data_IF_435062446436
#
_entry.id   IF_435062446436
#
_cell.length_a   1.000
_cell.length_b   1.000
_cell.length_c   1.000
_cell.angle_alpha   90.00
_cell.angle_beta   90.00
_cell.angle_gamma   90.00
#
_symmetry.space_group_name_H-M   'P 1'
#
loop_
_entity.id
_entity.type
_entity.pdbx_description
1 polymer ?
#
# COMPACT_ATOMS: atom_id res chain seq x y z
N UNK A 1 -9.52 -16.69 -4.03
CA UNK A 1 -8.81 -15.66 -4.35
C UNK A 1 -9.03 -14.48 -2.94
N UNK A 2 -7.65 -13.34 -2.47
CA UNK A 2 -8.01 -13.00 -1.58
C UNK A 2 -8.63 -11.74 -1.95
N UNK A 3 -9.57 -10.90 -1.50
CA UNK A 3 -10.39 -9.83 -1.42
C UNK A 3 -9.25 -8.75 -1.68
N UNK A 4 -8.20 -8.67 -0.55
CA UNK A 4 -7.27 -7.62 -0.86
C UNK A 4 -6.34 -7.68 -2.01
N UNK A 5 -6.03 -6.90 -2.27
CA UNK A 5 -4.73 -7.00 -3.40
C UNK A 5 -4.59 -6.03 -3.68
N UNK A 6 -3.02 -6.03 -4.13
CA UNK A 6 -2.23 -4.66 -4.85
C UNK A 6 -1.74 -4.53 -5.99
N UNK A 7 -2.35 -3.18 -7.23
CA UNK A 7 -2.22 -3.07 -8.20
C UNK A 7 -1.17 -2.12 -8.57
N UNK A 8 -0.20 -2.31 -8.88
CA UNK A 8 0.97 -1.47 -8.87
C UNK A 8 0.57 -0.47 -10.41
N UNK A 9 1.06 0.51 -10.53
CA UNK A 9 1.33 1.35 -11.77
C UNK A 9 2.92 1.84 -11.68
N UNK A 10 4.19 0.83 -11.32
CA UNK A 10 5.10 1.44 -11.64
C UNK A 10 5.39 1.51 -13.23
N UNK A 11 5.22 0.48 -13.79
CA UNK A 11 5.46 0.02 -14.92
C UNK A 11 5.16 1.05 -15.78
N UNK A 12 4.59 1.80 -15.87
CA UNK A 12 4.82 3.33 -16.56
C UNK A 12 5.55 4.26 -16.69
N UNK A 13 6.68 3.65 -15.90
CA UNK A 13 8.05 4.89 -16.66
C UNK A 13 8.25 6.25 -16.21
N UNK A 14 6.93 6.40 -15.24
CA UNK A 14 7.16 7.96 -14.86
C UNK A 14 7.36 8.07 -13.89
N UNK A 15 7.51 9.52 -13.39
CA UNK A 15 7.99 9.31 -12.07
C UNK A 15 6.99 9.59 -10.98
N UNK A 16 5.62 9.35 -11.13
CA UNK A 16 4.31 9.41 -10.32
C UNK A 16 4.72 7.87 -10.08
N UNK A 17 4.33 7.11 -9.09
CA UNK A 17 4.46 6.11 -8.29
C UNK A 17 3.42 5.86 -7.22
N UNK A 18 2.44 4.66 -7.66
CA UNK A 18 1.01 4.54 -7.05
C UNK A 18 1.20 3.77 -6.56
N UNK A 19 0.96 2.83 -5.16
CA UNK A 19 0.18 1.46 -5.12
C UNK A 19 -1.12 1.36 -4.73
N UNK A 20 -1.64 0.83 -5.76
CA UNK A 20 -3.58 0.83 -5.25
C UNK A 20 -3.73 -0.39 -4.45
N UNK A 21 -4.29 -0.19 -3.27
CA UNK A 21 -4.79 -1.21 -2.77
C UNK A 21 -6.87 -1.54 -2.90
N UNK A 22 -7.10 -2.41 -3.78
CA UNK A 22 -8.35 -2.78 -4.20
C UNK A 22 -9.16 -3.96 -3.02
N UNK A 23 -10.85 -3.89 -3.66
CA UNK A 23 -11.22 -4.42 -3.14
C UNK A 23 -11.30 -4.55 -1.15
N UNK A 24 -11.14 -3.15 -0.45
CA UNK A 24 -10.76 -3.24 0.67
C UNK A 24 -12.40 -3.19 1.62
N UNK A 25 -12.31 -3.41 2.78
CA UNK A 25 -13.23 -3.55 3.64
C UNK A 25 -13.72 -2.49 3.96
N UNK A 26 -15.32 -2.27 4.30
CA UNK A 26 -15.56 -0.84 4.70
C UNK A 26 -14.53 -0.06 5.88
N UNK A 27 -14.36 0.05 6.57
CA UNK A 27 -13.00 0.68 7.49
C UNK A 27 -11.98 -1.14 7.11
N UNK A 28 -10.79 -0.23 7.29
CA UNK A 28 -9.41 -0.80 7.78
C UNK A 28 -8.38 -0.16 7.29
N UNK A 29 -7.36 -0.62 8.23
CA UNK A 29 -5.76 0.14 8.28
C UNK A 29 -4.73 -0.54 7.64
N UNK A 30 -4.22 0.23 6.82
CA UNK A 30 -3.10 -0.33 6.23
C UNK A 30 -1.59 -0.26 6.42
N UNK A 31 -0.80 -1.16 6.92
CA UNK A 31 0.09 -0.69 7.03
C UNK A 31 1.61 -1.04 6.39
N UNK A 32 2.26 -0.30 6.39
CA UNK A 32 3.16 -0.39 4.60
C UNK A 32 4.54 -0.40 5.90
N UNK A 33 5.62 -1.62 5.57
CA UNK A 33 6.90 -1.97 6.29
C UNK A 33 7.88 -1.95 5.35
N UNK A 34 9.36 -1.41 5.63
CA UNK A 34 9.94 -1.77 4.80
C UNK A 34 10.52 -3.17 5.00
N UNK A 35 11.31 -3.91 4.33
CA UNK A 35 12.10 -5.01 4.05
C UNK A 35 12.15 -5.40 5.21
N UNK A 36 12.73 -4.70 6.15
CA UNK A 36 13.53 -4.90 7.68
C UNK A 36 12.45 -4.46 8.72
N UNK A 37 10.87 -4.20 8.23
CA UNK A 37 10.22 -4.52 8.95
C UNK A 37 9.76 -3.14 9.84
N UNK A 38 10.73 -2.08 9.53
CA UNK A 38 10.26 -0.63 9.69
C UNK A 38 8.99 -0.04 9.30
N UNK A 39 8.00 0.23 10.17
CA UNK A 39 6.72 0.84 9.61
C UNK A 39 6.68 2.20 8.98
N UNK A 40 6.64 2.20 7.13
CA UNK A 40 6.82 2.85 6.83
C UNK A 40 5.53 4.28 6.35
N UNK A 41 4.66 3.77 6.10
CA UNK A 41 3.57 4.36 6.46
C UNK A 41 2.18 3.23 6.50
N UNK A 42 1.24 4.36 6.92
CA UNK A 42 0.01 3.86 7.46
C UNK A 42 -1.04 4.57 6.76
N UNK A 43 -1.60 4.19 6.13
CA UNK A 43 -3.39 4.35 5.20
C UNK A 43 -4.60 3.99 6.29
N UNK A 44 -5.43 4.89 6.08
CA UNK A 44 -6.61 4.40 6.88
C UNK A 44 -7.66 4.41 5.61
N UNK A 45 -8.68 3.54 6.02
CA UNK A 45 -10.00 3.52 4.69
C UNK A 45 -11.23 3.52 5.44
N UNK A 46 -11.73 4.61 5.34
CA UNK A 46 -12.63 4.47 5.55
C UNK A 46 -13.82 4.42 4.40
N UNK A 47 -15.35 3.70 4.43
CA UNK A 47 -16.45 3.79 2.82
C UNK A 47 -17.45 3.12 3.19
N UNK A 48 -18.38 3.38 2.94
CA UNK A 48 -19.62 3.35 2.68
C UNK A 48 -20.79 2.08 2.27
N UNK A 49 -19.04 1.49 1.95
CA UNK A 49 -19.51 0.37 0.93
C UNK A 49 -18.20 -0.72 0.49
N UNK A 50 -18.00 -1.83 0.64
CA UNK A 50 -17.32 -2.96 0.70
C UNK A 50 -16.47 -2.54 -1.03
N UNK A 51 -15.82 -3.01 -0.91
CA UNK A 51 -14.74 -3.50 -2.64
C UNK A 51 -14.47 -1.55 -2.75
N UNK A 52 -13.96 -0.90 -1.94
CA UNK A 52 -13.25 0.39 -2.08
C UNK A 52 -11.60 0.33 -2.37
N UNK A 53 -11.22 1.34 -2.58
CA UNK A 53 -10.03 1.38 -2.90
C UNK A 53 -9.34 2.60 -2.39
N UNK A 54 -7.83 2.68 -2.31
CA UNK A 54 -7.06 3.80 -1.62
C UNK A 54 -6.12 3.35 -2.56
N UNK A 55 -5.32 4.64 -2.40
CA UNK A 55 -4.14 4.84 -3.14
C UNK A 55 -2.97 5.29 -2.28
N UNK A 56 -1.69 4.61 -2.39
CA UNK A 56 -0.48 5.13 -1.49
C UNK A 56 0.56 5.50 -2.76
N UNK A 57 0.65 6.73 -2.46
CA UNK A 57 1.47 7.65 -3.17
C UNK A 57 3.38 7.55 -2.58
N UNK A 58 3.64 6.20 -2.32
CA UNK A 58 4.87 5.56 -1.84
C UNK A 58 5.93 6.49 -1.33
N UNK A 59 5.23 7.30 -0.79
CA UNK A 59 5.93 8.38 0.40
C UNK A 59 6.11 8.00 1.40
N UNK A 60 6.98 7.83 2.64
CA UNK A 60 7.03 7.77 4.00
C UNK A 60 6.30 8.35 4.98
N UNK A 61 5.92 8.34 6.46
CA UNK A 61 5.66 9.60 7.03
C UNK A 61 6.28 10.86 7.13
N UNK A 62 7.35 11.24 6.80
CA UNK A 62 7.55 12.43 6.19
C UNK A 62 7.70 12.88 4.82
N UNK A 63 6.97 12.37 4.17
CA UNK A 63 6.25 12.89 2.77
C UNK A 63 7.63 12.91 2.15
N UNK A 64 8.37 11.52 2.42
CA UNK A 64 9.22 11.56 1.24
C UNK A 64 9.50 9.82 0.50
N UNK A 65 9.74 10.24 -1.13
CA UNK A 65 9.25 9.18 -1.46
C UNK A 65 10.25 7.75 -1.11
N UNK A 66 9.90 6.84 -1.05
CA UNK A 66 10.63 5.88 -0.43
C UNK A 66 11.41 5.46 -1.50
N UNK A 67 12.57 4.59 -1.14
CA UNK A 67 13.57 3.97 -1.63
C UNK A 67 13.28 2.58 -2.32
N UNK A 68 13.74 1.88 -3.66
CA UNK A 68 13.27 1.00 -3.98
C UNK A 68 13.63 0.00 -3.51
N UNK A 69 12.83 -1.26 -3.40
CA UNK A 69 12.98 -2.26 -2.92
C UNK A 69 11.56 -3.05 -2.65
N UNK A 70 11.62 -4.08 -1.72
CA UNK A 70 10.87 -5.20 -1.09
C UNK A 70 9.61 -4.34 -0.72
N UNK A 71 8.68 -3.82 -0.32
CA UNK A 71 7.64 -3.79 1.06
C UNK A 71 6.55 -4.55 1.08
N UNK A 72 6.47 -4.97 2.53
CA UNK A 72 5.51 -5.64 2.82
C UNK A 72 4.18 -4.41 3.08
N UNK A 73 2.61 -5.02 3.18
CA UNK A 73 1.58 -4.68 3.94
C UNK A 73 0.71 -5.51 4.62
N UNK A 74 -0.04 -4.97 5.68
CA UNK A 74 -0.37 -5.58 6.64
C UNK A 74 -2.60 -4.45 6.72
N UNK A 75 -3.15 -5.26 6.08
CA UNK A 75 -4.50 -5.04 6.37
C UNK A 75 -5.21 -5.34 7.09
N UNK A 76 -5.33 -4.90 8.36
CA UNK A 76 -6.52 -5.32 9.45
C UNK A 76 -7.71 -4.70 9.47
N UNK A 77 -8.49 -5.12 9.24
CA UNK A 77 -10.21 -4.60 9.56
C UNK A 77 -10.74 -5.78 10.70
N UNK A 78 -11.50 -5.18 11.34
CA UNK A 78 -12.31 -6.27 12.64
C UNK A 78 -11.47 -6.57 12.95
N UNK A 79 -11.30 -7.82 13.36
CA UNK A 79 -10.52 -9.09 13.54
C UNK A 79 -9.86 -10.22 12.81
N UNK A 80 -10.08 -9.48 11.38
CA UNK A 80 -9.19 -10.16 9.79
C UNK A 80 -8.70 -9.49 9.61
N UNK A 81 -7.03 -9.86 9.45
CA UNK A 81 -6.12 -9.31 8.48
C UNK A 81 -5.67 -10.11 7.83
N UNK A 82 -4.93 -9.31 6.44
CA UNK A 82 -4.30 -9.88 5.47
C UNK A 82 -3.16 -9.44 5.15
N UNK A 83 -2.14 -10.37 5.06
CA UNK A 83 -0.23 -9.49 4.34
C UNK A 83 0.02 -9.79 3.33
N UNK A 84 0.83 -8.96 2.88
CA UNK A 84 1.43 -9.36 1.42
C UNK A 84 2.78 -8.11 1.26
N UNK A 85 3.26 -7.94 -0.27
CA UNK A 85 3.87 -7.26 -0.19
C UNK A 85 4.22 -6.77 -1.91
N UNK A 86 5.02 -6.35 -2.45
CA UNK A 86 5.18 -5.39 -3.36
C UNK A 86 6.68 -5.28 -3.39
N UNK A 87 6.83 -4.65 -4.64
CA UNK A 87 8.09 -4.12 -4.90
C UNK A 87 8.13 -2.89 -5.60
N UNK A 88 8.70 -1.74 -4.98
CA UNK A 88 8.94 -0.88 -5.56
C UNK A 88 10.22 -0.21 -6.29
N UNK A 89 10.01 0.15 -7.59
CA UNK A 89 10.98 0.81 -8.32
C UNK A 89 11.16 2.00 -8.49
N UNK A 90 11.84 2.81 -8.21
CA UNK A 90 11.73 4.22 -8.20
C UNK A 90 13.06 5.06 -9.23
N UNK A 91 12.93 5.25 -9.95
CA UNK A 91 13.37 5.42 -11.29
C UNK A 91 14.21 7.09 -10.99
N UNK A 92 13.62 7.46 -10.10
CA UNK A 92 13.97 9.07 -9.27
C UNK A 92 15.27 9.08 -9.70
N UNK A 93 15.88 10.45 -10.16
CA UNK A 93 17.65 10.42 -9.82
C UNK A 93 17.58 11.62 -8.69
#
# INVERSE_FOLDING_TARGET
PDPYYVTSQFEQTTDTKIIKFVNLPVDCIIRIYSSSGVLVSLVEHHSTTFGGAEDWNVRNRNNQIVASGVYFFHIEAGGARRVGRFTVVNFAQ
#
